data_IF_167108264254
#
_entry.id   IF_167108264254
#
_cell.length_a   1.000
_cell.length_b   1.000
_cell.length_c   1.000
_cell.angle_alpha   90.00
_cell.angle_beta   90.00
_cell.angle_gamma   90.00
#
_symmetry.space_group_name_H-M   'P 1'
#
loop_
_entity.id
_entity.type
_entity.pdbx_description
1 polymer ?
#
# COMPACT_ATOMS: atom_id res chain seq x y z
N UNK A 1 -9.12 10.11 8.82
CA UNK A 1 -9.18 11.44 9.97
C UNK A 1 -8.66 12.45 9.45
N UNK A 2 -8.83 14.12 9.67
CA UNK A 2 -8.40 15.20 8.80
C UNK A 2 -7.46 15.51 9.46
N UNK A 3 -6.55 15.88 8.05
CA UNK A 3 -5.11 16.28 8.58
C UNK A 3 -4.76 17.41 9.75
N UNK A 4 -4.05 17.00 10.79
CA UNK A 4 -3.07 17.64 11.79
C UNK A 4 -2.72 18.45 11.37
N UNK A 5 -2.41 18.77 10.28
CA UNK A 5 -1.94 20.31 9.78
C UNK A 5 -2.55 20.78 8.94
N UNK A 6 -1.98 22.34 8.85
CA UNK A 6 -3.39 23.39 8.51
C UNK A 6 -2.16 23.99 7.47
N UNK A 7 -0.77 24.23 7.94
CA UNK A 7 -0.01 24.88 7.08
C UNK A 7 1.47 24.22 6.09
N UNK A 8 1.56 24.84 5.14
CA UNK A 8 2.92 24.43 4.18
C UNK A 8 3.41 25.12 3.57
N UNK A 9 4.97 25.27 4.02
CA UNK A 9 5.45 26.21 3.55
C UNK A 9 6.76 25.68 2.31
N UNK A 10 6.70 26.49 1.35
CA UNK A 10 7.99 26.11 0.40
C UNK A 10 8.94 27.79 0.42
N UNK A 11 10.51 26.54 0.46
CA UNK A 11 11.29 27.55 -0.17
C UNK A 11 10.94 28.06 -1.64
N UNK A 12 11.49 28.64 -2.14
CA UNK A 12 11.56 29.46 -3.68
C UNK A 12 12.86 28.43 -4.38
N UNK A 13 13.84 28.67 -4.33
CA UNK A 13 15.24 28.18 -5.10
C UNK A 13 15.18 26.49 -4.65
N UNK A 14 15.32 25.69 -5.65
CA UNK A 14 15.63 24.60 -5.59
C UNK A 14 14.35 23.75 -5.11
N UNK A 15 12.92 24.70 -4.84
CA UNK A 15 11.85 23.48 -4.33
C UNK A 15 10.67 24.11 -5.79
N UNK A 16 10.41 25.86 -5.38
CA UNK A 16 9.52 25.95 -6.44
C UNK A 16 10.19 26.58 -7.41
N UNK A 17 11.21 26.88 -7.52
CA UNK A 17 11.63 27.30 -8.77
C UNK A 17 13.41 27.19 -9.02
N UNK A 18 13.79 26.79 -10.25
CA UNK A 18 14.60 25.86 -10.61
C UNK A 18 15.65 26.95 -11.63
N UNK A 19 16.68 26.79 -11.73
CA UNK A 19 17.76 27.28 -12.05
C UNK A 19 18.52 27.01 -12.72
N UNK A 20 18.98 27.40 -13.99
CA UNK A 20 20.07 26.51 -14.69
C UNK A 20 21.64 26.86 -13.93
N UNK A 21 22.07 26.24 -13.74
CA UNK A 21 23.71 26.07 -13.09
C UNK A 21 24.50 26.84 -14.47
N UNK A 22 24.24 25.74 -15.39
CA UNK A 22 25.30 26.31 -16.48
C UNK A 22 25.34 27.74 -17.66
N UNK A 23 23.96 28.37 -16.90
CA UNK A 23 23.66 29.69 -17.38
C UNK A 23 24.45 31.10 -16.42
N UNK A 24 25.29 30.48 -15.71
CA UNK A 24 26.51 31.45 -14.72
C UNK A 24 27.38 31.16 -15.17
N UNK A 25 28.29 32.31 -16.25
CA UNK A 25 29.58 32.47 -16.19
C UNK A 25 30.25 32.25 -15.31
N UNK A 26 30.71 31.02 -15.47
CA UNK A 26 31.78 31.16 -14.39
C UNK A 26 33.19 32.02 -13.91
N UNK A 27 32.47 32.72 -12.78
CA UNK A 27 33.66 34.36 -12.44
C UNK A 27 35.19 33.57 -11.91
N UNK A 28 36.09 33.51 -12.47
CA UNK A 28 37.51 33.27 -11.91
C UNK A 28 37.58 34.17 -10.82
N UNK A 29 38.47 33.98 -9.76
CA UNK A 29 39.32 35.43 -9.05
C UNK A 29 40.07 36.39 -8.73
N UNK A 30 40.04 36.17 -10.61
CA UNK A 30 40.87 36.98 -11.41
C UNK A 30 40.21 38.22 -12.39
N UNK A 31 38.99 38.02 -12.35
CA UNK A 31 38.36 38.52 -13.32
C UNK A 31 36.80 39.19 -12.32
N UNK A 32 36.83 39.85 -11.22
CA UNK A 32 35.56 40.92 -10.56
C UNK A 32 35.17 42.06 -10.93
N UNK A 33 34.96 41.86 -12.21
CA UNK A 33 34.34 43.09 -12.71
C UNK A 33 32.96 43.50 -12.72
N UNK A 34 32.93 44.29 -12.04
CA UNK A 34 31.07 44.59 -11.45
C UNK A 34 30.17 44.13 -13.10
N UNK A 35 30.56 44.36 -14.50
CA UNK A 35 29.99 44.02 -15.27
C UNK A 35 29.68 42.43 -15.63
N UNK A 36 30.60 41.74 -15.71
CA UNK A 36 30.79 40.67 -15.52
C UNK A 36 29.89 39.89 -14.47
N UNK A 37 29.82 40.45 -13.05
CA UNK A 37 28.81 39.90 -12.29
C UNK A 37 27.68 40.40 -12.38
N UNK A 38 26.89 41.18 -13.02
CA UNK A 38 25.58 41.98 -13.24
C UNK A 38 25.00 41.45 -14.18
N UNK A 39 26.08 40.80 -15.68
CA UNK A 39 25.06 39.56 -16.98
C UNK A 39 24.88 38.41 -16.33
N UNK A 40 26.07 37.90 -14.97
CA UNK A 40 26.32 36.72 -15.13
C UNK A 40 24.71 36.41 -13.96
N UNK A 41 24.66 37.69 -13.05
CA UNK A 41 23.23 37.74 -12.41
C UNK A 41 22.18 37.74 -13.10
N UNK A 42 22.28 38.43 -14.12
CA UNK A 42 20.63 38.71 -15.21
C UNK A 42 20.52 37.27 -16.29
N UNK A 43 21.92 36.69 -16.39
CA UNK A 43 21.40 35.15 -17.09
C UNK A 43 21.04 34.47 -16.23
N UNK A 44 21.68 34.19 -14.67
CA UNK A 44 20.48 33.31 -13.87
C UNK A 44 19.19 33.56 -13.47
N UNK A 45 18.55 34.85 -13.58
CA UNK A 45 17.46 35.24 -13.77
C UNK A 45 16.81 34.95 -14.88
N UNK A 46 17.16 34.70 -15.99
CA UNK A 46 16.71 34.37 -16.98
C UNK A 46 16.47 33.02 -17.23
N UNK A 47 16.98 32.32 -16.48
CA UNK A 47 17.25 31.13 -16.68
C UNK A 47 15.86 30.04 -15.70
N UNK A 48 15.61 31.42 -14.69
CA UNK A 48 14.57 30.92 -13.59
C UNK A 48 12.96 30.19 -14.10
N UNK A 49 12.83 29.04 -13.82
CA UNK A 49 11.70 28.35 -14.51
C UNK A 49 10.93 27.75 -13.25
N UNK A 50 9.50 27.49 -13.05
CA UNK A 50 8.81 27.20 -12.08
C UNK A 50 8.89 25.65 -12.50
N UNK A 51 9.19 24.99 -11.04
CA UNK A 51 8.91 23.43 -11.04
C UNK A 51 7.37 23.69 -10.59
N UNK A 52 7.07 22.88 -12.15
CA UNK A 52 5.88 22.95 -12.49
C UNK A 52 5.11 21.17 -12.04
N UNK A 53 5.97 20.35 -11.17
CA UNK A 53 5.11 19.78 -10.42
C UNK A 53 5.02 19.72 -9.26
N UNK A 54 5.44 20.68 -8.37
CA UNK A 54 5.52 21.07 -7.08
C UNK A 54 4.62 22.37 -7.04
N UNK A 55 4.34 23.12 -7.51
CA UNK A 55 3.28 24.24 -8.09
C UNK A 55 1.99 23.50 -8.17
N UNK A 56 2.18 22.46 -9.12
CA UNK A 56 0.88 21.92 -9.30
C UNK A 56 0.73 20.84 -8.16
N UNK A 57 1.14 20.55 -7.53
CA UNK A 57 1.23 19.51 -6.14
C UNK A 57 0.50 20.51 -5.26
N UNK A 58 1.09 21.50 -4.94
CA UNK A 58 0.53 22.48 -4.06
C UNK A 58 -1.08 23.21 -3.99
N UNK A 59 -1.06 23.54 -5.50
CA UNK A 59 -2.69 23.66 -6.08
C UNK A 59 -3.72 22.31 -6.21
N UNK A 60 -3.24 21.38 -6.02
CA UNK A 60 -3.62 19.96 -5.99
C UNK A 60 -4.60 20.44 -4.45
N UNK A 61 -3.35 20.03 -3.47
CA UNK A 61 -3.64 20.15 -2.03
C UNK A 61 -4.59 21.90 -1.65
N UNK A 62 -4.19 22.67 -2.08
CA UNK A 62 -5.37 23.64 -1.57
C UNK A 62 -6.50 23.59 -2.26
N UNK A 63 -6.87 23.09 -3.58
CA UNK A 63 -8.01 22.24 -3.88
C UNK A 63 -8.46 21.57 -3.09
N UNK A 64 -7.99 20.26 -2.38
CA UNK A 64 -8.63 19.61 -1.80
C UNK A 64 -8.98 19.99 -0.16
N UNK A 65 -8.38 21.15 0.77
CA UNK A 65 -8.78 21.47 1.58
C UNK A 65 -8.64 23.09 1.39
N UNK A 66 -9.62 23.99 1.66
CA UNK A 66 -9.76 25.53 1.76
C UNK A 66 -9.26 25.69 2.69
N UNK A 67 -9.26 24.89 3.69
CA UNK A 67 -8.73 26.06 4.75
C UNK A 67 -7.01 25.66 4.92
N UNK A 68 -6.42 24.39 4.21
CA UNK A 68 -4.84 24.42 4.16
C UNK A 68 -4.42 26.17 3.94
N UNK A 69 -3.45 26.98 4.17
CA UNK A 69 -2.75 27.99 4.17
C UNK A 69 -1.29 27.44 3.74
N UNK A 70 -1.18 28.05 2.65
CA UNK A 70 0.20 27.90 1.49
C UNK A 70 0.93 29.12 1.78
N UNK A 71 2.67 28.99 2.04
CA UNK A 71 2.99 30.09 2.57
C UNK A 71 4.68 29.77 1.58
N UNK A 72 5.38 31.11 1.16
CA UNK A 72 6.50 30.65 0.81
C UNK A 72 7.65 31.78 2.02
N UNK A 73 8.48 30.65 2.48
CA UNK A 73 9.76 31.25 3.15
C UNK A 73 11.38 30.86 2.17
N UNK A 74 11.96 32.14 1.94
CA UNK A 74 12.89 31.88 1.32
C UNK A 74 13.98 33.43 1.36
N UNK A 75 15.23 32.96 1.41
CA UNK A 75 16.34 33.64 1.58
C UNK A 75 16.70 34.21 0.25
N UNK A 76 16.04 35.78 0.01
CA UNK A 76 16.22 36.35 -1.35
C UNK A 76 15.99 37.71 -1.04
N UNK A 77 16.67 38.79 -1.71
CA UNK A 77 16.52 39.70 -1.74
C UNK A 77 15.10 40.32 -2.19
N UNK A 78 14.94 41.78 -1.83
CA UNK A 78 13.42 42.54 -2.35
C UNK A 78 13.16 42.65 -3.88
N UNK A 79 14.44 43.04 -4.27
CA UNK A 79 14.60 43.33 -6.05
C UNK A 79 14.34 42.04 -6.84
N UNK A 80 15.17 40.66 -6.51
CA UNK A 80 15.10 39.68 -6.36
C UNK A 80 13.24 39.04 -6.49
N UNK A 81 12.84 39.39 -5.52
CA UNK A 81 11.58 38.62 -5.69
C UNK A 81 10.79 39.56 -5.89
N UNK A 82 10.89 40.78 -6.31
CA UNK A 82 10.15 41.65 -7.29
C UNK A 82 10.17 40.78 -8.93
N UNK A 83 10.86 40.23 -9.56
CA UNK A 83 11.59 39.58 -10.79
C UNK A 83 10.77 38.46 -10.67
N UNK A 84 11.08 37.18 -9.57
CA UNK A 84 10.18 36.19 -9.07
C UNK A 84 9.15 36.14 -9.34
N UNK A 85 8.30 37.39 -8.66
CA UNK A 85 6.76 37.18 -8.58
C UNK A 85 6.34 38.03 -10.43
N UNK A 86 6.97 37.94 -11.65
CA UNK A 86 6.47 38.13 -12.64
C UNK A 86 6.66 36.37 -13.23
N UNK A 87 7.29 35.49 -13.01
CA UNK A 87 7.09 34.50 -13.35
C UNK A 87 5.26 33.80 -13.16
N UNK A 88 5.23 32.56 -14.44
CA UNK A 88 4.42 31.98 -14.12
C UNK A 88 3.78 31.18 -12.52
N UNK A 89 4.22 30.96 -11.75
CA UNK A 89 3.55 30.69 -10.29
C UNK A 89 1.96 31.45 -10.30
N UNK A 90 1.44 30.54 -9.50
CA UNK A 90 0.01 30.97 -9.09
C UNK A 90 0.50 31.36 -7.73
N UNK A 91 0.21 32.70 -7.38
CA UNK A 91 0.62 33.88 -6.09
C UNK A 91 -0.14 33.69 -5.78
N UNK A 92 -1.18 33.73 -6.43
CA UNK A 92 -2.61 33.84 -5.30
C UNK A 92 -3.41 32.48 -4.49
N UNK A 93 -2.04 31.59 -4.48
CA UNK A 93 -2.25 30.49 -3.96
C UNK A 93 -1.42 30.38 -2.76
N UNK A 94 -0.69 31.80 -2.33
CA UNK A 94 -0.06 31.71 -1.27
C UNK A 94 -0.59 32.84 -0.39
N UNK A 95 -0.82 32.57 1.22
CA UNK A 95 -1.41 33.46 1.79
C UNK A 95 -0.31 34.47 2.45
N UNK A 96 0.83 34.12 2.36
CA UNK A 96 1.87 35.36 2.53
C UNK A 96 3.18 34.80 2.23
N UNK A 97 4.11 35.46 1.69
CA UNK A 97 5.66 35.18 1.34
C UNK A 97 6.70 35.80 2.56
N UNK A 98 7.09 34.86 3.59
CA UNK A 98 8.31 35.41 3.91
C UNK A 98 9.69 35.38 3.38
N UNK A 99 10.22 37.27 3.20
CA UNK A 99 11.58 36.88 1.96
C UNK A 99 12.55 37.50 2.96
N UNK A 100 13.65 37.17 3.17
CA UNK A 100 14.88 37.86 3.73
C UNK A 100 15.29 38.89 3.42
N UNK A 101 15.07 39.46 2.61
CA UNK A 101 15.18 41.20 2.18
C UNK A 101 14.18 42.16 2.77
N UNK A 102 12.94 41.40 2.89
CA UNK A 102 12.11 42.02 3.22
C UNK A 102 11.84 42.21 5.12
N UNK A 103 12.03 41.37 5.62
CA UNK A 103 11.97 41.25 7.04
C UNK A 103 13.24 41.60 7.40
N UNK A 104 14.30 41.16 6.84
CA UNK A 104 15.66 41.48 7.57
C UNK A 104 16.51 40.14 8.18
N UNK A 105 15.55 39.09 8.61
CA UNK A 105 16.18 37.51 8.92
C UNK A 105 16.15 36.54 7.78
N UNK A 106 17.15 35.62 8.21
CA UNK A 106 17.34 34.76 7.40
C UNK A 106 17.15 33.20 8.31
N UNK A 107 16.93 32.01 6.82
CA UNK A 107 17.09 30.64 7.05
C UNK A 107 18.98 30.39 7.10
N UNK A 108 19.04 29.95 7.52
CA UNK A 108 18.50 29.22 9.02
C UNK A 108 18.81 29.14 10.52
N UNK A 109 18.64 30.67 10.31
CA UNK A 109 18.29 31.52 11.94
C UNK A 109 16.84 31.41 12.31
N UNK A 110 17.06 31.08 13.88
CA UNK A 110 15.87 30.80 14.56
C UNK A 110 14.77 31.77 14.17
N UNK A 111 15.37 33.11 14.81
CA UNK A 111 14.31 34.00 14.75
C UNK A 111 13.43 34.23 12.68
N UNK A 112 14.00 34.02 12.05
CA UNK A 112 13.09 34.04 11.05
C UNK A 112 11.87 33.25 11.30
N UNK A 113 12.55 31.59 11.23
CA UNK A 113 11.12 30.79 11.69
C UNK A 113 10.30 31.21 12.69
N UNK A 114 10.76 32.01 14.04
CA UNK A 114 9.63 32.24 15.17
C UNK A 114 8.83 33.12 14.43
N UNK A 115 9.36 34.43 13.66
CA UNK A 115 8.84 35.62 12.73
C UNK A 115 7.44 34.98 12.37
N UNK A 116 7.76 34.19 11.22
CA UNK A 116 7.12 33.33 10.39
C UNK A 116 5.82 32.27 10.72
N UNK A 117 6.16 31.67 12.18
CA UNK A 117 5.37 31.18 12.59
C UNK A 117 3.95 32.14 13.69
N UNK A 118 4.78 32.89 13.95
CA UNK A 118 3.74 34.22 15.04
C UNK A 118 2.83 34.72 13.87
N UNK A 119 3.74 34.43 12.69
CA UNK A 119 2.39 35.68 11.62
C UNK A 119 1.52 34.88 11.19
N UNK A 120 2.03 33.43 10.70
CA UNK A 120 1.41 32.19 10.25
C UNK A 120 0.20 31.87 11.59
N UNK A 121 0.39 31.96 12.71
CA UNK A 121 -1.03 31.85 13.76
C UNK A 121 -0.93 30.59 14.39
N UNK A 122 -0.29 29.55 13.57
CA UNK A 122 -0.77 27.38 14.14
C UNK A 122 0.77 27.42 14.79
N UNK A 123 0.24 26.32 15.75
CA UNK A 123 1.16 25.88 15.84
C UNK A 123 2.23 25.09 15.46
N UNK A 124 3.75 25.12 15.96
CA UNK A 124 4.56 24.50 14.78
C UNK A 124 4.44 23.04 14.21
N UNK A 125 3.89 22.22 15.44
CA UNK A 125 3.62 20.68 15.28
C UNK A 125 2.45 20.78 13.90
N UNK A 126 1.63 21.98 13.27
CA UNK A 126 0.55 21.79 12.00
C UNK A 126 1.03 22.05 10.98
N UNK A 127 2.31 22.64 11.33
CA UNK A 127 3.06 23.17 9.82
C UNK A 127 3.76 22.45 9.37
N UNK A 128 3.98 22.29 8.20
CA UNK A 128 4.64 21.08 7.33
C UNK A 128 5.77 21.97 6.31
N UNK A 129 7.11 22.05 6.36
CA UNK A 129 8.04 22.78 5.68
C UNK A 129 8.92 21.81 4.19
N UNK A 130 8.57 22.20 3.38
CA UNK A 130 9.79 21.64 2.03
C UNK A 130 10.67 22.88 1.82
N UNK A 131 11.89 22.17 2.25
CA UNK A 131 12.89 22.91 1.19
C UNK A 131 14.20 21.95 0.52
N UNK A 132 15.13 22.40 0.27
CA UNK A 132 16.16 21.70 -0.62
C UNK A 132 17.44 21.60 0.12
N UNK A 133 17.57 22.73 1.59
CA UNK A 133 18.91 22.57 2.10
C UNK A 133 18.18 21.92 3.72
N UNK A 134 19.12 20.63 3.69
CA UNK A 134 19.15 20.42 4.92
C UNK A 134 19.37 20.76 6.85
N UNK A 135 19.92 21.85 5.96
CA UNK A 135 20.57 23.02 7.53
C UNK A 135 18.92 24.01 7.81
N UNK A 136 18.14 24.12 6.90
CA UNK A 136 17.05 24.73 7.06
C UNK A 136 15.61 23.89 8.00
N UNK A 137 15.99 22.67 7.64
CA UNK A 137 14.75 22.04 8.19
C UNK A 137 15.38 21.30 9.29
N UNK A 138 16.66 21.59 9.92
CA UNK A 138 17.19 21.26 10.85
C UNK A 138 16.43 22.36 12.21
N UNK A 139 16.66 23.43 11.26
CA UNK A 139 15.91 24.80 12.46
C UNK A 139 14.76 24.89 12.28
N UNK A 140 13.99 24.37 11.42
CA UNK A 140 12.59 24.33 11.42
C UNK A 140 12.12 23.50 12.48
N UNK A 141 12.71 21.85 12.14
CA UNK A 141 12.18 20.79 13.24
C UNK A 141 12.58 20.83 14.53
N UNK A 142 13.80 21.66 14.28
CA UNK A 142 14.32 21.90 16.27
C UNK A 142 12.97 22.73 16.84
N UNK A 143 11.85 23.40 15.88
CA UNK A 143 10.97 24.32 16.79
C UNK A 143 9.68 23.39 16.80
N UNK A 144 9.66 22.17 15.86
CA UNK A 144 8.62 21.29 15.59
C UNK A 144 7.70 21.52 14.39
N UNK A 145 8.35 22.04 13.75
CA UNK A 145 8.19 22.36 12.43
C UNK A 145 8.37 20.69 11.50
N UNK A 146 7.40 19.91 10.47
CA UNK A 146 7.75 18.86 9.99
C UNK A 146 8.39 19.40 8.80
N UNK A 147 9.62 18.60 8.32
CA UNK A 147 10.32 18.80 7.72
C UNK A 147 10.15 17.86 6.59
N UNK A 148 10.45 18.10 5.34
CA UNK A 148 10.55 17.14 4.16
C UNK A 148 11.89 18.29 3.05
N UNK A 149 12.81 17.39 2.91
CA UNK A 149 13.91 17.98 1.77
C UNK A 149 13.27 17.29 0.53
N UNK A 150 14.22 18.39 0.06
CA UNK A 150 13.64 17.91 -1.36
C UNK A 150 15.16 18.21 -2.45
N UNK A 151 15.03 17.34 -4.00
CA UNK A 151 15.74 17.47 -4.63
C UNK A 151 15.17 17.03 -6.07
N UNK A 152 16.01 17.33 -6.92
CA UNK A 152 15.42 17.32 -8.42
C UNK A 152 15.13 15.81 -8.29
N UNK A 153 15.41 14.91 -7.98
CA UNK A 153 15.50 13.00 -8.16
C UNK A 153 14.07 12.71 -6.73
N UNK A 154 13.66 13.33 -6.05
CA UNK A 154 13.06 13.27 -4.68
C UNK A 154 11.32 14.08 -4.98
N UNK A 155 11.43 15.07 -6.31
CA UNK A 155 9.99 15.52 -6.10
C UNK A 155 8.47 14.65 -5.93
N UNK A 156 8.69 13.59 -6.94
CA UNK A 156 7.69 12.26 -6.65
C UNK A 156 7.79 11.72 -5.34
N UNK A 157 8.37 11.53 -4.95
CA UNK A 157 8.60 11.39 -3.10
C UNK A 157 7.51 12.38 -2.39
N UNK A 158 8.31 13.18 -2.45
CA UNK A 158 7.95 14.72 -1.88
C UNK A 158 6.42 14.79 -1.71
N UNK A 159 5.86 15.09 -2.74
CA UNK A 159 4.88 14.55 -3.60
C UNK A 159 3.68 13.75 -2.69
N UNK A 160 4.61 12.66 -3.47
CA UNK A 160 3.37 11.40 -2.35
C UNK A 160 3.27 11.88 -1.27
N UNK A 161 4.16 12.10 -0.30
CA UNK A 161 4.87 12.15 1.27
C UNK A 161 3.80 13.54 1.57
N UNK A 162 3.54 14.67 1.05
CA UNK A 162 2.86 15.91 0.89
C UNK A 162 1.10 14.92 1.19
N UNK A 163 0.50 14.47 0.10
CA UNK A 163 -0.20 13.92 -0.34
C UNK A 163 -0.69 12.88 1.11
N UNK A 164 0.04 12.34 1.35
CA UNK A 164 -0.13 10.96 2.83
C UNK A 164 -0.41 12.16 3.85
N UNK A 165 0.04 13.22 4.08
CA UNK A 165 -0.16 14.16 5.27
C UNK A 165 -1.26 15.09 5.21
N UNK A 166 -1.60 15.80 3.69
CA UNK A 166 -2.60 16.42 3.84
C UNK A 166 -4.23 16.17 3.24
N UNK A 167 -3.63 14.65 2.71
CA UNK A 167 -4.88 14.68 1.82
C UNK A 167 -5.48 13.18 2.41
N UNK A 168 -6.99 12.68 3.06
CA UNK A 168 -7.35 12.00 3.51
C UNK A 168 -7.02 10.03 2.51
N UNK A 169 -6.31 9.00 3.37
CA UNK A 169 -6.07 8.43 2.86
C UNK A 169 -7.47 7.45 1.84
N UNK A 170 -8.72 6.85 2.54
CA UNK A 170 -9.64 6.51 1.94
C UNK A 170 -10.58 6.82 0.76
N UNK A 171 -10.33 8.41 0.34
CA UNK A 171 -11.08 8.54 -1.19
C UNK A 171 -10.49 8.20 -1.82
N UNK A 172 -8.82 8.31 -1.85
CA UNK A 172 -7.71 8.00 -2.85
C UNK A 172 -7.93 6.36 -2.82
N UNK A 173 -8.01 5.28 -1.88
CA UNK A 173 -7.82 3.97 -2.20
C UNK A 173 -9.11 3.78 -3.18
N UNK A 174 -10.35 4.67 -2.46
CA UNK A 174 -11.83 4.09 -3.19
C UNK A 174 -11.76 4.26 -4.56
N UNK A 175 -10.97 5.65 -4.99
CA UNK A 175 -10.47 5.96 -6.47
C UNK A 175 -9.43 4.88 -7.03
N UNK A 176 -8.56 4.53 -6.53
CA UNK A 176 -8.03 3.41 -7.00
C UNK A 176 -8.27 1.83 -6.94
N UNK A 177 -9.31 1.98 -6.54
CA UNK A 177 -9.81 0.68 -6.36
C UNK A 177 -11.20 0.92 -7.87
N UNK A 178 -11.59 1.56 -7.83
CA UNK A 178 -12.63 2.04 -8.81
C UNK A 178 -12.02 2.13 -10.33
N UNK A 179 -10.76 2.87 -10.22
CA UNK A 179 -10.30 3.07 -11.56
C UNK A 179 -9.32 1.89 -11.84
N UNK A 180 -9.11 0.93 -11.11
CA UNK A 180 -8.12 -0.26 -11.55
C UNK A 180 -9.55 -1.79 -11.31
N UNK A 181 -10.63 -1.09 -11.52
CA UNK A 181 -12.09 -2.36 -11.49
C UNK A 181 -11.05 -3.77 -12.76
N UNK A 182 -11.39 -5.20 -12.13
CA UNK A 182 -11.03 -5.87 -12.76
C UNK A 182 -10.09 -6.16 -13.45
N UNK A 183 -8.86 -4.93 -12.69
CA UNK A 183 -7.08 -5.27 -13.44
C UNK A 183 -6.68 -5.25 -12.13
N UNK A 184 -7.25 -6.09 -10.95
CA UNK A 184 -5.73 -6.51 -10.08
C UNK A 184 -5.16 -7.76 -10.41
N UNK A 185 -4.41 -7.77 -11.05
CA UNK A 185 -3.73 -8.79 -11.37
C UNK A 185 -2.50 -8.78 -10.72
N UNK A 186 -1.84 -10.42 -10.28
CA UNK A 186 -0.88 -10.28 -9.93
C UNK A 186 0.55 -9.93 -10.45
N UNK A 187 1.34 -9.53 -9.90
CA UNK A 187 2.68 -9.48 -10.53
C UNK A 187 3.79 -10.61 -10.14
N UNK A 188 5.22 -10.89 -11.03
CA UNK A 188 6.20 -12.00 -10.67
C UNK A 188 7.42 -11.40 -10.96
N UNK A 189 7.96 -11.31 -9.42
CA UNK A 189 9.12 -10.90 -9.45
C UNK A 189 10.11 -11.61 -10.25
N UNK A 190 10.68 -10.11 -11.13
CA UNK A 190 11.84 -10.21 -11.94
C UNK A 190 11.67 -11.03 -13.11
N UNK A 191 10.31 -10.82 -13.73
CA UNK A 191 9.69 -11.38 -15.11
C UNK A 191 8.59 -10.06 -15.18
N UNK A 192 8.71 -9.96 -16.71
CA UNK A 192 7.70 -9.05 -17.14
C UNK A 192 5.83 -9.84 -17.37
N UNK A 193 5.79 -10.67 -16.61
CA UNK A 193 4.59 -11.24 -16.93
C UNK A 193 3.69 -11.01 -15.64
N UNK A 194 2.20 -10.68 -16.02
CA UNK A 194 1.14 -10.50 -15.09
C UNK A 194 0.30 -11.44 -15.19
N UNK A 195 -0.28 -12.04 -14.29
CA UNK A 195 -1.06 -13.38 -13.57
C UNK A 195 -2.42 -13.36 -13.04
N UNK A 196 -2.83 -13.62 -13.71
CA UNK A 196 -4.48 -13.58 -13.00
C UNK A 196 -4.74 -14.64 -12.49
N UNK A 197 -4.82 -14.68 -11.17
CA UNK A 197 -5.33 -15.44 -10.45
C UNK A 197 -6.50 -15.98 -9.36
N UNK A 198 -7.35 -16.56 -8.91
CA UNK A 198 -8.71 -16.58 -8.57
C UNK A 198 -8.27 -16.36 -6.79
N UNK A 199 -7.11 -16.79 -6.23
CA UNK A 199 -6.84 -16.71 -4.54
C UNK A 199 -7.08 -15.17 -4.34
N UNK A 200 -6.14 -13.88 -4.81
CA UNK A 200 -6.09 -12.68 -4.76
C UNK A 200 -7.59 -12.15 -4.50
N UNK A 201 -7.94 -12.18 -5.58
CA UNK A 201 -9.58 -11.73 -6.27
C UNK A 201 -10.73 -12.17 -5.23
N UNK A 202 -10.47 -13.09 -5.12
CA UNK A 202 -11.47 -14.02 -3.75
C UNK A 202 -11.38 -13.14 -2.52
N UNK A 203 -10.05 -12.85 -2.43
CA UNK A 203 -9.62 -12.31 -0.72
C UNK A 203 -10.14 -10.51 -0.87
N UNK A 204 -9.63 -9.93 -2.43
CA UNK A 204 -10.47 -8.28 -2.26
C UNK A 204 -11.57 -8.47 -2.35
N UNK A 205 -12.07 -9.44 -2.87
CA UNK A 205 -13.97 -9.27 -2.88
C UNK A 205 -14.40 -9.55 -1.52
N UNK A 206 -14.07 -10.44 -0.70
CA UNK A 206 -13.83 -10.49 1.01
C UNK A 206 -13.74 -9.43 1.66
N UNK A 207 -13.18 -8.40 1.64
CA UNK A 207 -12.44 -7.57 2.25
C UNK A 207 -12.83 -5.74 1.84
N UNK A 208 -13.44 -5.97 0.53
CA UNK A 208 -14.29 -4.75 -0.19
C UNK A 208 -15.99 -4.81 0.41
N UNK A 209 -16.10 -6.08 -0.51
CA UNK A 209 -17.87 -6.49 -0.23
C UNK A 209 -18.20 -6.05 -1.52
N UNK A 210 -17.31 -5.69 -2.78
CA UNK A 210 -17.70 -5.00 -3.87
C UNK A 210 -17.43 -6.64 -4.91
N UNK A 211 -18.18 -6.74 -6.17
CA UNK A 211 -17.58 -8.15 -6.41
C UNK A 211 -17.00 -7.26 -7.84
N UNK A 212 -17.82 -6.33 -8.46
CA UNK A 212 -17.66 -5.34 -9.85
C UNK A 212 -15.82 -4.52 -9.90
N UNK A 213 -14.70 -4.63 -8.94
CA UNK A 213 -13.84 -3.97 -8.88
C UNK A 213 -12.65 -6.17 -8.95
N UNK A 214 -13.77 -6.91 -8.72
CA UNK A 214 -12.95 -7.91 -9.31
C UNK A 214 -12.72 -8.96 -10.68
N UNK A 215 -12.02 -9.42 -11.15
CA UNK A 215 -12.18 -9.93 -12.34
C UNK A 215 -12.47 -11.87 -11.56
N UNK A 216 -13.56 -12.50 -12.20
CA UNK A 216 -14.29 -13.76 -11.22
C UNK A 216 -15.07 -14.54 -12.65
N UNK A 217 -14.43 -15.74 -12.39
CA UNK A 217 -15.07 -17.12 -13.45
C UNK A 217 -15.26 -18.13 -12.47
N UNK A 218 -16.81 -18.62 -12.19
CA UNK A 218 -17.15 -19.92 -11.54
C UNK A 218 -16.30 -20.99 -11.84
N UNK A 219 -16.01 -21.96 -11.30
CA UNK A 219 -15.20 -23.43 -11.38
C UNK A 219 -15.47 -24.10 -12.64
N UNK A 220 -17.24 -23.82 -13.29
CA UNK A 220 -17.79 -24.06 -14.10
C UNK A 220 -17.08 -23.68 -15.78
N UNK A 221 -16.16 -22.77 -15.26
CA UNK A 221 -15.58 -21.94 -16.40
C UNK A 221 -16.37 -20.97 -17.17
N UNK A 222 -17.97 -20.66 -16.26
CA UNK A 222 -18.67 -19.37 -16.72
C UNK A 222 -18.90 -18.37 -15.79
N UNK A 223 -19.04 -17.40 -16.50
CA UNK A 223 -19.43 -15.94 -15.73
C UNK A 223 -20.27 -15.75 -14.48
N UNK A 224 -21.22 -17.00 -14.92
CA UNK A 224 -22.89 -16.99 -13.89
C UNK A 224 -22.46 -18.91 -13.72
N UNK A 225 -22.89 -18.51 -12.03
CA UNK A 225 -22.85 -19.77 -11.37
C UNK A 225 -23.47 -20.91 -12.33
N UNK A 226 -23.39 -22.02 -12.44
CA UNK A 226 -23.77 -22.90 -12.91
C UNK A 226 -25.22 -23.01 -12.78
N UNK A 227 -26.57 -23.16 -13.60
CA UNK A 227 -27.86 -23.11 -13.15
C UNK A 227 -27.65 -24.99 -12.54
N UNK A 228 -27.94 -25.10 -11.57
CA UNK A 228 -28.63 -26.80 -11.13
C UNK A 228 -29.65 -27.08 -11.92
N UNK A 229 -29.40 -27.30 -13.21
CA UNK A 229 -30.27 -28.32 -14.16
C UNK A 229 -31.29 -29.38 -13.44
N UNK A 230 -31.54 -29.42 -12.56
CA UNK A 230 -32.79 -30.36 -11.95
C UNK A 230 -32.93 -31.55 -13.28
N UNK A 231 -33.22 -32.41 -12.42
CA UNK A 231 -33.87 -33.43 -13.19
C UNK A 231 -33.93 -34.54 -14.20
N UNK A 232 -32.42 -35.05 -14.46
CA UNK A 232 -32.28 -36.19 -15.69
C UNK A 232 -31.78 -37.61 -14.72
N UNK A 233 -32.77 -38.48 -15.00
CA UNK A 233 -32.67 -39.89 -14.64
C UNK A 233 -31.01 -40.27 -15.42
N UNK A 234 -30.12 -39.67 -14.43
CA UNK A 234 -28.58 -40.42 -14.93
C UNK A 234 -28.67 -40.84 -13.48
N UNK A 235 -26.92 -41.36 -13.63
CA UNK A 235 -26.27 -42.22 -12.97
C UNK A 235 -25.86 -41.17 -11.33
N UNK A 236 -26.40 -41.61 -10.46
CA UNK A 236 -26.47 -40.47 -9.23
C UNK A 236 -25.29 -40.26 -8.72
N UNK A 237 -24.37 -41.39 -9.13
CA UNK A 237 -22.64 -40.91 -8.72
C UNK A 237 -22.11 -39.84 -9.33
N UNK A 238 -22.64 -40.17 -10.86
CA UNK A 238 -22.14 -38.90 -12.14
C UNK A 238 -22.16 -37.57 -11.27
N UNK A 239 -23.81 -37.46 -10.75
CA UNK A 239 -24.13 -36.34 -10.73
C UNK A 239 -23.90 -35.33 -9.70
N UNK A 240 -23.24 -36.49 -8.56
CA UNK A 240 -22.72 -36.09 -7.42
C UNK A 240 -21.48 -35.58 -7.72
N UNK A 241 -20.26 -36.66 -8.40
CA UNK A 241 -19.27 -36.00 -9.10
C UNK A 241 -19.12 -34.64 -9.73
N UNK A 242 -20.05 -34.42 -10.83
CA UNK A 242 -20.25 -33.24 -11.45
C UNK A 242 -20.50 -32.38 -10.81
N UNK A 243 -21.30 -32.56 -9.95
CA UNK A 243 -21.30 -31.23 -8.15
C UNK A 243 -20.22 -31.19 -7.47
N UNK A 244 -19.43 -31.75 -7.26
CA UNK A 244 -18.23 -31.69 -6.38
C UNK A 244 -16.89 -30.51 -7.71
N UNK A 245 -17.26 -31.12 -8.64
CA UNK A 245 -16.03 -30.37 -9.94
C UNK A 245 -16.55 -29.05 -9.63
N UNK A 246 -18.05 -28.33 -9.47
CA UNK A 246 -18.11 -27.15 -9.79
C UNK A 246 -17.71 -26.60 -8.45
N UNK A 247 -17.79 -27.20 -7.49
CA UNK A 247 -17.32 -26.43 -5.98
C UNK A 247 -15.64 -26.53 -6.16
N UNK A 248 -14.79 -27.17 -6.64
CA UNK A 248 -13.27 -26.68 -6.83
C UNK A 248 -12.88 -25.97 -7.27
N UNK A 249 -12.08 -25.11 -6.79
CA UNK A 249 -11.30 -24.07 -7.09
C UNK A 249 -9.73 -24.26 -7.41
N UNK A 250 -9.12 -23.75 -8.59
CA UNK A 250 -7.67 -23.93 -8.70
C UNK A 250 -7.27 -22.59 -8.84
N UNK A 251 -6.03 -22.24 -7.92
CA UNK A 251 -5.19 -20.98 -8.32
C UNK A 251 -5.08 -19.98 -9.63
N UNK A 252 -5.51 -19.98 -10.79
CA UNK A 252 -5.10 -19.49 -11.98
C UNK A 252 -6.51 -19.06 -12.15
N UNK A 253 -7.04 -18.21 -12.47
CA UNK A 253 -8.26 -17.91 -13.06
C UNK A 253 -7.84 -18.12 -14.86
N UNK A 254 -6.71 -17.56 -15.84
CA UNK A 254 -6.38 -18.17 -17.03
C UNK A 254 -5.44 -19.15 -17.08
N UNK A 255 -5.08 -19.32 -18.35
CA UNK A 255 -4.23 -20.52 -18.30
C UNK A 255 -2.92 -20.32 -17.37
N UNK A 256 -2.33 -21.72 -17.15
CA UNK A 256 -1.23 -21.19 -16.24
C UNK A 256 0.00 -20.79 -15.96
N UNK A 257 0.93 -20.20 -15.93
CA UNK A 257 1.99 -19.45 -16.41
C UNK A 257 2.77 -20.28 -15.08
N UNK A 258 4.31 -20.32 -15.67
CA UNK A 258 5.62 -20.68 -15.37
C UNK A 258 5.40 -22.15 -14.49
N UNK A 259 4.17 -23.40 -15.04
CA UNK A 259 3.98 -24.42 -13.86
C UNK A 259 3.10 -25.42 -15.41
N UNK A 260 2.79 -26.36 -15.01
CA UNK A 260 2.10 -27.61 -15.89
C UNK A 260 1.32 -26.75 -16.84
N UNK A 261 0.79 -27.73 -17.97
CA UNK A 261 -0.15 -26.78 -19.17
C UNK A 261 -1.36 -27.14 -18.21
N UNK A 262 -1.84 -27.90 -17.53
CA UNK A 262 -3.00 -27.87 -16.58
C UNK A 262 -2.96 -27.58 -14.95
N UNK A 263 -3.21 -26.99 -14.58
CA UNK A 263 -3.20 -26.62 -12.69
C UNK A 263 -4.37 -26.97 -11.94
N UNK A 264 -4.65 -28.12 -11.25
CA UNK A 264 -5.47 -29.04 -10.75
C UNK A 264 -6.35 -28.40 -9.37
N UNK A 265 -7.21 -28.01 -9.36
CA UNK A 265 -7.67 -27.32 -7.78
C UNK A 265 -7.00 -27.38 -6.92
N UNK A 266 -6.65 -26.95 -6.40
CA UNK A 266 -6.37 -26.86 -4.04
C UNK A 266 -7.33 -26.56 -3.49
N UNK A 267 -7.12 -27.00 -2.58
CA UNK A 267 -7.56 -26.25 -1.02
C UNK A 267 -7.71 -25.53 -0.66
N UNK A 268 -6.56 -24.25 -0.97
CA UNK A 268 -6.77 -23.28 -0.23
C UNK A 268 -7.55 -22.42 -1.17
N UNK A 269 -7.17 -22.40 -2.34
CA UNK A 269 -7.98 -21.37 -3.26
C UNK A 269 -9.47 -22.03 -2.47
N UNK A 270 -9.66 -23.43 -2.73
CA UNK A 270 -11.13 -23.33 -2.84
C UNK A 270 -12.06 -23.12 -1.26
N UNK A 271 -11.15 -23.35 -0.22
CA UNK A 271 -11.49 -22.76 1.15
C UNK A 271 -12.07 -21.48 1.09
N UNK A 272 -10.72 -20.72 0.32
CA UNK A 272 -11.03 -19.15 0.43
C UNK A 272 -12.07 -18.40 -0.40
N UNK A 273 -12.81 -19.70 -1.73
CA UNK A 273 -13.92 -19.34 -2.27
C UNK A 273 -14.90 -19.42 -1.49
N UNK A 274 -15.42 -20.24 -0.72
CA UNK A 274 -16.04 -20.83 0.16
C UNK A 274 -16.69 -19.93 1.39
N UNK A 275 -14.97 -19.32 1.69
CA UNK A 275 -15.20 -18.02 2.86
C UNK A 275 -15.38 -16.71 2.75
N UNK A 276 -15.11 -16.76 1.06
CA UNK A 276 -15.03 -15.15 0.62
C UNK A 276 -16.28 -14.72 -0.03
N UNK A 277 -17.54 -15.89 -0.39
CA UNK A 277 -18.30 -16.10 -1.65
C UNK A 277 -19.20 -15.23 -0.24
N UNK A 278 -20.17 -14.38 -0.61
CA UNK A 278 -21.42 -14.03 0.09
C UNK A 278 -22.58 -15.40 -0.06
N UNK A 279 -23.24 -14.77 0.92
CA UNK A 279 -24.38 -16.71 1.24
C UNK A 279 -25.25 -16.93 0.12
N UNK A 280 -25.46 -15.58 -0.22
CA UNK A 280 -26.69 -15.47 -1.76
C UNK A 280 -25.62 -16.45 -3.00
N UNK A 281 -23.99 -16.47 -2.90
CA UNK A 281 -23.72 -17.20 -4.09
C UNK A 281 -23.27 -18.51 -3.60
N UNK A 282 -23.73 -18.63 -2.57
CA UNK A 282 -22.93 -20.18 -2.09
C UNK A 282 -24.04 -21.27 -2.70
N UNK A 283 -25.39 -21.25 -3.02
CA UNK A 283 -26.49 -21.59 -3.80
C UNK A 283 -25.66 -22.03 -5.46
N UNK A 284 -24.83 -21.09 -5.60
CA UNK A 284 -24.24 -21.48 -7.29
C UNK A 284 -22.75 -22.14 -7.31
N UNK A 285 -22.21 -23.12 -6.45
CA UNK A 285 -21.65 -23.85 -5.94
C UNK A 285 -21.84 -25.18 -5.52
N UNK A 286 -21.29 -25.99 -5.82
CA UNK A 286 -21.15 -27.20 -4.30
C UNK A 286 -21.92 -26.40 -3.40
N UNK A 287 -22.47 -28.13 -2.99
CA UNK A 287 -22.76 -28.46 -1.25
C UNK A 287 -21.45 -28.19 -0.11
N UNK A 288 -21.52 -27.42 0.62
CA UNK A 288 -20.21 -27.04 1.23
C UNK A 288 -19.79 -27.90 2.06
N UNK A 289 -21.01 -29.27 2.86
CA UNK A 289 -20.87 -30.87 3.22
C UNK A 289 -19.90 -31.62 1.82
N UNK A 290 -20.18 -31.48 0.95
CA UNK A 290 -19.62 -31.86 -0.23
C UNK A 290 -18.27 -31.96 -0.44
N UNK A 291 -17.84 -30.36 -0.27
CA UNK A 291 -16.32 -29.98 -0.65
C UNK A 291 -16.00 -30.58 0.43
N UNK A 292 -16.06 -30.70 2.03
CA UNK A 292 -15.58 -31.27 3.19
C UNK A 292 -15.19 -32.28 3.24
N UNK A 293 -16.09 -33.12 2.57
CA UNK A 293 -16.16 -34.20 2.49
C UNK A 293 -14.83 -35.15 1.31
N UNK A 294 -15.16 -34.33 0.32
CA UNK A 294 -13.86 -33.96 -0.68
C UNK A 294 -12.94 -34.01 -0.17
N UNK A 295 -12.36 -32.73 0.49
CA UNK A 295 -11.29 -32.87 1.08
C UNK A 295 -11.01 -33.69 2.65
N UNK A 296 -11.20 -34.33 3.11
CA UNK A 296 -11.17 -35.15 4.35
C UNK A 296 -10.89 -36.45 3.63
N UNK A 297 -11.89 -36.87 2.32
CA UNK A 297 -11.17 -38.06 1.94
C UNK A 297 -9.84 -38.08 1.05
N UNK A 298 -9.59 -37.04 0.47
CA UNK A 298 -8.27 -36.69 -0.83
C UNK A 298 -7.20 -36.87 0.24
N UNK A 299 -6.50 -38.51 0.64
CA UNK A 299 -5.53 -38.61 1.50
C UNK A 299 -4.64 -39.23 1.01
N UNK A 300 -3.10 -39.07 1.58
CA UNK A 300 -2.39 -39.51 0.77
C UNK A 300 -2.24 -40.92 1.28
N UNK A 301 -1.23 -41.71 1.03
CA UNK A 301 -1.15 -43.08 1.65
C UNK A 301 -0.91 -43.45 3.24
N UNK A 302 -0.16 -42.07 3.29
CA UNK A 302 -0.14 -42.23 5.17
C UNK A 302 -0.89 -41.26 6.25
N UNK A 303 -2.36 -41.09 5.38
CA UNK A 303 -3.27 -40.38 6.22
C UNK A 303 -3.33 -38.86 6.28
N UNK A 304 -1.92 -38.10 5.48
CA UNK A 304 -2.14 -36.62 5.47
C UNK A 304 -3.09 -36.10 4.36
N UNK A 305 -3.68 -35.11 4.70
CA UNK A 305 -4.53 -34.99 3.43
C UNK A 305 -3.25 -33.77 2.26
N UNK A 306 -4.25 -34.13 1.09
CA UNK A 306 -3.64 -33.85 0.07
C UNK A 306 -4.21 -32.21 -0.29
N UNK A 307 -3.35 -31.23 -0.65
CA UNK A 307 -3.24 -29.75 -1.21
C UNK A 307 -3.92 -29.84 -2.34
N UNK A 308 -3.48 -30.40 -3.29
CA UNK A 308 -4.37 -30.70 -4.87
C UNK A 308 -5.46 -31.97 -4.80
N UNK A 309 -6.25 -31.80 -5.72
CA UNK A 309 -7.52 -32.56 -6.18
C UNK A 309 -6.81 -33.75 -7.28
N UNK A 310 -5.56 -34.21 -7.45
CA UNK A 310 -5.35 -35.04 -8.01
C UNK A 310 -4.76 -36.00 -7.82
N UNK A 311 -4.43 -37.31 -8.42
CA UNK A 311 -3.38 -38.31 -7.97
C UNK A 311 -2.05 -38.31 -8.73
N UNK A 312 -2.23 -37.45 -9.67
CA UNK A 312 -0.93 -37.66 -10.54
C UNK A 312 0.26 -36.21 -10.01
N UNK A 313 0.00 -35.57 -9.04
CA UNK A 313 0.57 -33.95 -8.43
C UNK A 313 0.14 -34.34 -6.78
N UNK A 314 0.75 -35.29 -6.10
CA UNK A 314 1.05 -35.65 -4.80
C UNK A 314 1.98 -34.04 -4.40
N UNK A 315 0.98 -33.66 -3.35
CA UNK A 315 1.33 -32.55 -1.93
C UNK A 315 0.87 -32.43 -0.97
N UNK A 316 1.18 -33.09 0.29
CA UNK A 316 0.35 -33.23 1.62
C UNK A 316 0.74 -31.58 2.20
N UNK A 317 -0.48 -31.74 2.49
CA UNK A 317 -1.16 -30.16 3.62
C UNK A 317 -1.18 -30.78 5.10
N UNK A 318 -0.17 -31.16 5.69
CA UNK A 318 -0.16 -31.45 7.42
C UNK A 318 -1.50 -30.60 8.51
N UNK A 319 -2.37 -29.94 7.55
CA UNK A 319 -2.95 -28.77 8.27
C UNK A 319 -3.83 -28.99 9.06
N UNK A 320 -3.74 -29.96 10.21
CA UNK A 320 -4.27 -29.89 11.60
C UNK A 320 -4.45 -28.90 12.55
N UNK A 321 -5.26 -28.57 13.23
CA UNK A 321 -5.59 -27.76 13.74
C UNK A 321 -4.21 -27.74 14.75
N UNK A 322 -3.99 -29.27 14.96
CA UNK A 322 -2.87 -29.53 16.14
C UNK A 322 -1.23 -28.67 15.97
N UNK A 323 -0.86 -29.73 13.97
CA UNK A 323 0.21 -29.03 13.31
C UNK A 323 0.63 -27.34 13.39
N UNK A 324 -0.75 -26.68 13.33
CA UNK A 324 -1.00 -25.11 13.04
C UNK A 324 -0.49 -24.66 14.92
N UNK A 325 -0.86 -25.41 15.82
CA UNK A 325 -0.79 -25.05 17.17
C UNK A 325 1.04 -25.32 17.55
N UNK A 326 1.10 -26.26 17.18
CA UNK A 326 2.57 -26.97 17.05
C UNK A 326 3.76 -25.68 16.56
N UNK A 327 3.04 -25.61 15.36
CA UNK A 327 3.85 -24.18 14.51
C UNK A 327 4.28 -23.07 15.37
N UNK A 328 3.39 -22.74 15.84
CA UNK A 328 3.36 -21.63 16.63
C UNK A 328 4.06 -21.79 18.10
N UNK A 329 4.08 -22.81 18.99
CA UNK A 329 5.09 -23.33 20.08
C UNK A 329 6.15 -23.31 19.82
N UNK A 330 6.76 -24.03 19.08
CA UNK A 330 7.76 -24.55 18.29
C UNK A 330 8.54 -23.27 17.47
N UNK A 331 8.07 -22.18 17.30
CA UNK A 331 8.30 -21.33 16.15
C UNK A 331 8.37 -21.66 15.13
N UNK A 332 7.85 -22.51 14.50
CA UNK A 332 7.86 -22.79 12.82
C UNK A 332 7.76 -21.66 12.20
N UNK A 333 8.33 -21.65 10.60
CA UNK A 333 7.61 -20.53 10.11
C UNK A 333 8.20 -19.27 10.18
N UNK A 334 9.71 -18.87 10.29
CA UNK A 334 9.64 -17.57 10.83
C UNK A 334 10.32 -16.75 9.51
N UNK A 335 10.44 -17.45 9.10
CA UNK A 335 11.13 -17.27 7.63
C UNK A 335 10.22 -17.66 6.29
N UNK A 336 9.03 -18.01 6.61
CA UNK A 336 8.19 -18.27 5.38
C UNK A 336 8.55 -20.00 4.81
N UNK A 337 8.10 -19.82 4.27
CA UNK A 337 8.14 -21.25 3.62
C UNK A 337 8.30 -21.88 1.71
N UNK A 338 8.90 -22.48 1.26
CA UNK A 338 8.65 -22.91 0.11
C UNK A 338 7.69 -22.38 -1.17
N UNK A 339 6.31 -22.65 -0.25
CA UNK A 339 4.94 -21.54 -0.95
C UNK A 339 4.43 -20.56 -0.35
N UNK A 340 5.04 -19.99 0.88
CA UNK A 340 4.47 -18.41 1.17
C UNK A 340 6.14 -17.96 1.62
N UNK A 341 6.28 -17.17 0.40
CA UNK A 341 7.66 -16.02 0.98
C UNK A 341 8.20 -15.46 2.49
N UNK A 342 6.42 -15.37 3.11
CA UNK A 342 6.34 -13.96 4.51
C UNK A 342 5.97 -14.89 5.81
N UNK A 343 6.46 -15.16 6.55
CA UNK A 343 5.77 -15.44 8.10
C UNK A 343 4.16 -14.66 8.00
N UNK A 344 4.11 -13.80 8.16
CA UNK A 344 2.89 -12.99 8.06
C UNK A 344 1.90 -14.08 7.24
N UNK A 345 1.94 -14.49 6.18
CA UNK A 345 0.70 -15.35 5.73
C UNK A 345 0.20 -16.69 6.56
N UNK A 346 1.14 -17.25 7.10
CA UNK A 346 0.43 -18.12 8.42
C UNK A 346 -0.10 -17.49 9.45
N UNK A 347 0.51 -16.18 10.16
CA UNK A 347 -0.01 -15.44 11.38
C UNK A 347 -0.98 -14.96 10.66
N UNK A 348 -1.62 -14.19 9.25
CA UNK A 348 -2.98 -14.02 9.06
C UNK A 348 -3.87 -15.48 9.23
N UNK A 349 -3.70 -16.15 8.66
CA UNK A 349 -4.49 -17.27 8.35
C UNK A 349 -4.90 -18.36 9.47
N UNK A 350 -3.70 -17.88 10.15
CA UNK A 350 -3.70 -18.67 11.94
C UNK A 350 -4.71 -17.47 12.68
N UNK A 351 -4.55 -16.16 12.60
CA UNK A 351 -4.98 -14.98 13.17
C UNK A 351 -6.89 -15.22 12.86
N UNK A 352 -7.20 -15.48 11.57
CA UNK A 352 -8.38 -15.80 10.84
C UNK A 352 -8.85 -16.54 11.65
N UNK A 353 -8.63 -18.18 11.44
CA UNK A 353 -8.56 -19.34 12.50
C UNK A 353 -9.19 -18.77 14.08
N UNK A 354 -8.44 -18.11 14.53
CA UNK A 354 -8.24 -17.51 16.24
C UNK A 354 -9.48 -17.17 16.26
N UNK A 355 -9.91 -16.26 15.27
CA UNK A 355 -11.36 -15.13 15.59
C UNK A 355 -12.29 -15.81 15.42
N UNK A 356 -12.53 -17.14 14.53
CA UNK A 356 -13.56 -18.22 14.07
C UNK A 356 -13.32 -19.07 15.27
N UNK A 357 -12.68 -19.51 16.02
CA UNK A 357 -12.79 -20.04 16.97
C UNK A 357 -13.69 -19.25 18.51
N UNK A 358 -14.74 -19.99 18.81
CA UNK A 358 -15.04 -19.57 19.42
C UNK A 358 -14.83 -19.52 20.92
N UNK A 359 -14.68 -19.42 22.55
CA UNK A 359 -14.30 -19.52 23.23
C UNK A 359 -13.71 -20.73 23.86
N UNK A 360 -13.88 -21.47 22.61
CA UNK A 360 -13.33 -23.26 23.51
C UNK A 360 -11.39 -23.34 23.45
N UNK A 361 -11.29 -24.57 23.36
CA UNK A 361 -10.21 -25.26 24.25
C UNK A 361 -8.84 -24.85 22.81
N UNK A 362 -9.40 -24.82 21.24
CA UNK A 362 -8.65 -24.47 20.14
C UNK A 362 -7.79 -23.45 20.43
N UNK A 363 -9.08 -21.99 20.52
CA UNK A 363 -8.73 -20.62 20.73
C UNK A 363 -7.38 -20.52 21.83
N UNK A 364 -7.50 -21.07 23.17
CA UNK A 364 -6.52 -21.13 23.78
C UNK A 364 -5.19 -21.50 23.87
N UNK A 365 -5.45 -22.98 23.12
CA UNK A 365 -4.04 -23.14 22.24
C UNK A 365 -3.54 -22.45 21.02
N UNK A 366 -4.62 -21.70 20.32
CA UNK A 366 -3.79 -20.60 19.39
C UNK A 366 -3.25 -19.53 20.13
N UNK A 367 -3.45 -19.05 21.28
CA UNK A 367 -3.22 -17.81 22.09
C UNK A 367 -2.12 -17.30 22.08
N UNK A 368 -0.96 -18.61 21.59
CA UNK A 368 0.44 -18.13 21.33
C UNK A 368 0.92 -17.34 20.38
N UNK A 369 -0.29 -17.11 19.12
CA UNK A 369 -0.29 -16.33 18.44
C UNK A 369 0.05 -14.71 18.79
N UNK A 370 -0.33 -14.23 19.68
CA UNK A 370 -0.26 -12.76 19.94
C UNK A 370 1.34 -12.78 20.37
N UNK A 371 1.95 -13.53 21.27
CA UNK A 371 3.46 -13.70 21.36
C UNK A 371 4.08 -13.44 19.90
N UNK A 372 3.71 -14.47 19.20
CA UNK A 372 4.18 -15.00 17.59
C UNK A 372 4.43 -13.53 16.49
N UNK A 373 3.45 -12.40 16.95
CA UNK A 373 2.92 -11.14 16.20
C UNK A 373 3.83 -10.26 16.84
N UNK A 374 3.73 -10.49 18.30
CA UNK A 374 4.63 -9.50 19.03
C UNK A 374 6.21 -9.48 18.46
N UNK A 375 6.75 -10.57 18.47
CA UNK A 375 7.93 -10.52 17.91
C UNK A 375 8.27 -9.99 16.26
N UNK A 376 7.32 -10.28 15.40
CA UNK A 376 6.81 -9.88 14.12
C UNK A 376 6.73 -8.13 14.32
N UNK A 377 6.25 -7.52 14.69
CA UNK A 377 6.31 -6.06 14.88
C UNK A 377 7.61 -5.30 14.15
N UNK A 378 7.08 -3.71 13.89
CA UNK A 378 8.35 -3.38 13.13
C UNK A 378 9.31 -3.98 12.50
N UNK A 379 9.58 -5.49 12.52
CA UNK A 379 10.00 -6.51 11.75
C UNK A 379 10.08 -6.02 9.45
N UNK A 380 11.57 -6.12 9.20
CA UNK A 380 11.32 -5.69 7.99
C UNK A 380 11.04 -6.71 7.00
N UNK A 381 9.65 -6.26 6.45
CA UNK A 381 8.68 -6.70 5.33
C UNK A 381 8.28 -5.95 4.52
N UNK A 382 7.39 -6.80 3.23
CA UNK A 382 7.20 -5.78 1.88
C UNK A 382 5.49 -5.43 2.49
N UNK A 383 5.09 -4.39 1.15
CA UNK A 383 3.99 -3.94 1.79
C UNK A 383 2.88 -4.86 1.98
N UNK A 384 2.24 -5.91 1.04
CA UNK A 384 1.35 -7.22 1.32
C UNK A 384 1.58 -7.59 2.57
N UNK A 385 2.78 -8.14 3.01
CA UNK A 385 2.92 -9.14 4.25
C UNK A 385 3.02 -7.65 5.75
N UNK A 386 3.03 -6.18 5.65
CA UNK A 386 3.24 -5.41 6.69
C UNK A 386 1.59 -5.58 6.63
N UNK A 387 0.41 -5.27 5.55
CA UNK A 387 -0.78 -5.49 6.01
C UNK A 387 -1.12 -6.70 6.41
N UNK A 388 -0.71 -7.63 6.33
CA UNK A 388 -1.45 -9.02 6.50
C UNK A 388 -0.98 -9.06 8.28
N UNK A 389 0.15 -8.66 8.46
CA UNK A 389 0.65 -8.38 9.81
C UNK A 389 -0.15 -7.35 10.94
N UNK A 390 -0.28 -6.47 10.00
CA UNK A 390 -1.54 -5.45 10.89
C UNK A 390 -3.20 -5.73 11.31
N UNK A 391 -3.28 -6.36 10.06
CA UNK A 391 -4.47 -7.42 10.11
C UNK A 391 -4.62 -8.33 11.45
N UNK A 392 -3.89 -9.18 11.48
CA UNK A 392 -3.57 -10.41 12.10
C UNK A 392 -3.54 -9.40 13.63
N UNK A 393 -2.67 -9.21 13.67
CA UNK A 393 -2.80 -7.84 14.70
C UNK A 393 -4.42 -7.35 15.72
N UNK A 394 -4.79 -6.87 14.52
CA UNK A 394 -6.14 -6.29 14.51
C UNK A 394 -7.52 -7.69 14.93
N UNK A 395 -7.38 -8.70 14.21
CA UNK A 395 -7.95 -9.96 14.35
C UNK A 395 -8.25 -10.67 16.12
N UNK A 396 -6.72 -10.62 16.36
CA UNK A 396 -6.49 -11.32 17.96
C UNK A 396 -6.80 -10.08 18.91
N UNK A 397 -7.19 -8.94 18.63
CA UNK A 397 -7.36 -7.81 19.37
C UNK A 397 -5.94 -6.88 20.16
N UNK A 398 -5.28 -7.08 19.62
CA UNK A 398 -3.42 -6.73 20.09
C UNK A 398 -3.85 -4.89 20.21
N UNK A 399 -3.52 -4.33 20.79
CA UNK A 399 -3.19 -2.73 21.26
C UNK A 399 -3.45 -1.85 20.06
N UNK A 400 -3.32 -1.13 19.45
CA UNK A 400 -3.37 -0.75 18.42
C UNK A 400 -2.14 0.40 18.82
N UNK A 401 -1.60 0.95 19.72
CA UNK A 401 -0.54 1.59 20.04
C UNK A 401 0.30 0.58 20.30
N UNK A 402 0.59 -0.59 20.31
CA UNK A 402 1.90 -1.49 20.03
C UNK A 402 1.91 -1.42 18.65
N UNK A 403 1.11 -1.71 17.99
CA UNK A 403 1.84 -1.86 16.01
C UNK A 403 1.65 -0.21 14.83
N UNK A 404 1.63 0.77 16.27
CA UNK A 404 1.37 2.08 15.46
C UNK A 404 2.48 2.60 14.55
N UNK A 405 3.95 2.41 14.65
CA UNK A 405 5.22 2.54 14.23
C UNK A 405 4.13 1.96 12.61
N UNK A 406 4.43 0.28 12.64
CA UNK A 406 4.20 -0.62 11.36
C UNK A 406 2.50 0.11 10.95
N UNK A 407 1.68 0.95 11.64
CA UNK A 407 0.30 1.28 10.58
C UNK A 407 0.83 2.90 10.00
N UNK A 408 1.94 3.75 10.42
CA UNK A 408 2.42 4.55 10.22
C UNK A 408 3.24 4.37 9.05
N UNK A 409 3.96 3.14 9.17
CA UNK A 409 4.90 2.99 7.75
C UNK A 409 4.40 2.45 6.49
N UNK A 410 2.88 1.58 7.36
CA UNK A 410 1.83 1.41 5.80
C UNK A 410 1.28 2.49 5.46
N UNK A 411 0.31 3.59 5.86
CA UNK A 411 0.43 4.54 5.80
C UNK A 411 0.90 5.46 4.91
N UNK A 412 2.62 5.25 5.11
CA UNK A 412 3.26 6.22 4.35
C UNK A 412 3.66 5.56 2.59
N UNK A 413 3.35 4.39 2.58
CA UNK A 413 3.35 3.85 1.07
C UNK A 413 2.57 4.35 0.29
N UNK A 414 1.41 4.72 0.72
CA UNK A 414 0.17 5.29 0.03
C UNK A 414 0.65 6.20 -1.37
N UNK A 415 0.68 5.32 -2.82
CA UNK A 415 1.21 5.97 -3.65
C UNK A 415 0.18 7.49 -4.43
N UNK A 416 0.80 8.05 -5.65
CA UNK A 416 -0.11 9.03 -5.67
C UNK A 416 -1.72 8.51 -6.37
N UNK A 417 -1.63 7.84 -7.19
CA UNK A 417 -2.73 7.01 -7.67
C UNK A 417 -3.91 6.73 -6.39
N UNK A 418 -3.05 6.52 -5.53
CA UNK A 418 -4.26 6.26 -4.22
C UNK A 418 -3.66 4.96 -3.87
N UNK A 419 -3.45 4.02 -4.34
CA UNK A 419 -3.16 2.76 -4.18
C UNK A 419 -2.22 2.26 -3.27
N UNK A 420 -1.50 1.47 -2.91
CA UNK A 420 -0.23 0.62 -1.80
C UNK A 420 0.50 -0.44 -2.79
N UNK A 421 1.45 -0.02 -2.85
CA UNK A 421 2.74 -0.96 -3.95
C UNK A 421 2.39 -2.33 -3.47
N UNK A 422 2.65 -3.44 -4.38
CA UNK A 422 2.55 -4.79 -4.43
C UNK A 422 3.63 -5.49 -3.35
N UNK A 423 3.14 -6.33 -2.82
CA UNK A 423 4.00 -7.33 -1.76
C UNK A 423 3.77 -8.29 -2.19
N UNK A 424 4.81 -9.15 -1.91
CA UNK A 424 4.65 -10.70 -2.17
C UNK A 424 4.14 -11.51 -0.93
N UNK A 425 3.42 -12.42 -1.04
CA UNK A 425 2.98 -13.26 -0.01
C UNK A 425 3.01 -14.58 -0.34
N UNK A 426 3.36 -15.25 -1.55
CA UNK A 426 3.27 -16.78 -2.15
C UNK A 426 4.75 -16.96 -3.40
N UNK A 427 4.73 -17.81 -3.80
CA UNK A 427 6.24 -18.11 -4.71
C UNK A 427 5.68 -19.79 -5.38
N UNK A 428 5.94 -19.42 -6.85
CA UNK A 428 6.11 -20.79 -7.49
C UNK A 428 7.06 -21.70 -6.94
N UNK A 429 6.38 -22.64 -6.67
CA UNK A 429 6.96 -23.71 -5.96
C UNK A 429 8.16 -24.42 -6.67
N UNK A 430 8.46 -24.10 -8.16
CA UNK A 430 9.05 -24.78 -8.87
C UNK A 430 10.78 -23.43 -8.80
N UNK A 431 10.17 -22.67 -9.30
CA UNK A 431 11.32 -21.56 -8.99
C UNK A 431 12.05 -20.39 -8.10
N UNK A 432 10.67 -20.78 -7.27
CA UNK A 432 10.94 -19.46 -6.12
C UNK A 432 10.61 -18.04 -6.30
N UNK A 433 10.02 -18.09 -8.04
CA UNK A 433 9.47 -17.13 -7.97
C UNK A 433 8.33 -15.91 -7.31
N UNK A 434 8.53 -14.99 -6.56
CA UNK A 434 7.43 -14.19 -5.65
C UNK A 434 6.24 -13.92 -6.57
N UNK A 435 5.31 -13.84 -5.76
CA UNK A 435 3.62 -13.26 -6.39
C UNK A 435 3.29 -12.52 -5.68
N UNK A 436 3.19 -11.46 -6.13
CA UNK A 436 2.70 -10.11 -5.44
C UNK A 436 1.36 -9.54 -5.61
N UNK A 437 0.52 -8.80 -5.61
CA UNK A 437 -0.49 -7.82 -5.85
C UNK A 437 -1.02 -6.95 -5.28
N UNK A 438 -1.40 -6.25 -5.72
CA UNK A 438 -1.34 -4.46 -5.63
C UNK A 438 -2.74 -4.21 -5.22
N UNK A 439 -3.07 -4.76 -5.69
CA UNK A 439 -4.98 -4.72 -5.49
C UNK A 439 -5.34 -5.49 -4.23
N UNK A 440 -4.59 -6.32 -3.47
CA UNK A 440 -4.86 -7.26 -2.56
C UNK A 440 -4.20 -6.30 -1.35
N UNK A 441 -3.13 -5.73 -1.42
CA UNK A 441 -1.94 -4.75 -0.19
C UNK A 441 -3.16 -3.52 -0.71
N UNK A 442 -3.88 -3.31 -1.37
CA UNK A 442 -4.94 -1.65 -1.31
C UNK A 442 -5.87 -2.57 -0.80
N UNK A 443 -6.61 -3.37 -0.82
CA UNK A 443 -7.83 -3.99 -0.05
C UNK A 443 -7.44 -4.46 1.79
N UNK A 444 -6.62 -4.79 1.72
CA UNK A 444 -6.24 -4.68 3.17
C UNK A 444 -5.69 -3.35 4.04
N UNK A 445 -5.69 -2.47 3.21
CA UNK A 445 -5.06 -1.35 4.05
C UNK A 445 -6.48 -0.49 3.89
N UNK A 446 -7.09 -0.76 3.10
CA UNK A 446 -8.70 -0.11 3.29
C UNK A 446 -9.47 -0.76 4.21
N UNK A 447 -9.60 -1.77 4.57
CA UNK A 447 -9.80 -2.02 5.70
C UNK A 447 -9.51 -2.40 6.82
N UNK A 448 -8.05 -2.05 6.83
CA UNK A 448 -7.20 -1.82 7.82
C UNK A 448 -7.45 -0.30 8.17
N UNK A 449 -7.40 0.80 7.65
CA UNK A 449 -7.90 2.12 7.83
C UNK A 449 -9.28 2.66 8.19
N UNK A 450 -10.36 1.47 7.82
CA UNK A 450 -11.78 1.59 7.95
C UNK A 450 -11.44 1.35 9.67
N UNK A 451 -11.74 2.36 10.39
CA UNK A 451 -11.61 1.49 12.10
C UNK A 451 -13.56 0.10 11.74
N UNK A 452 -13.50 -0.26 12.46
CA UNK A 452 -14.95 -1.25 11.96
C UNK A 452 -15.54 -0.31 12.74
N UNK A 453 -16.29 -0.45 12.38
CA UNK A 453 -18.21 0.65 12.61
C UNK A 453 -19.11 -0.44 13.73
#
# INVERSE_FOLDING_TARGET
MASKFKALIFDLGGVLLDWDPQSVTAVTSTQLQTSIIKESLDQAQKSLTVNVRLARIAQELKKSDLNLQLYVMSNISREHFEIVQTLDLPWSMFSSAFTSGNVGMRKPDLCFFKHAIDKIGFHPSQVVMVDDQAENLCAAQSLGIHGLLVDETSVDIVGQKLRNLFQSSIPRVEAYMKANARNHNCVVEGHSITLKDNFAQLLIWELTGDANIIYFKWPSGKLHPAQNSGNGNGNMEASVKANVKNGLWNYFYEDPVLTTQEFPADADTTSTAYLSLPQSYLSGVADVHLILDKMAFNMSPDGIMQTYFCDDRPRTAPETADWVVQCLKNRACLYGNRVYSTPETFLYFTARLYLECGEGTLKKRLETIKEALLKRINAPTNPLALALRISACKLVGLDPLVYQQDLEKLMSLQEEDGGFPAGHFCCFGRTGARIGNRGLTTALAIKIIRRDS
#
